data_IF_815021148895
#
_entry.id   IF_815021148895
#
_cell.length_a   1.000
_cell.length_b   1.000
_cell.length_c   1.000
_cell.angle_alpha   90.00
_cell.angle_beta   90.00
_cell.angle_gamma   90.00
#
_symmetry.space_group_name_H-M   'P 1'
#
loop_
_entity.id
_entity.type
_entity.pdbx_description
1 polymer ?
#
# COMPACT_ATOMS: atom_id res chain seq x y z
N UNK A 1 17.29 6.79 -10.03
CA UNK A 1 16.39 7.38 -9.23
C UNK A 1 17.49 8.76 -9.55
N UNK A 2 16.80 9.55 -10.68
CA UNK A 2 17.02 11.09 -10.26
C UNK A 2 16.51 12.20 -9.66
N UNK A 3 17.71 13.04 -9.37
CA UNK A 3 17.56 13.60 -8.60
C UNK A 3 16.18 14.79 -7.97
N UNK A 4 15.24 14.72 -9.24
CA UNK A 4 14.03 15.23 -9.77
C UNK A 4 12.88 14.60 -8.94
N UNK A 5 13.28 13.10 -8.64
CA UNK A 5 11.93 12.58 -8.02
C UNK A 5 11.84 12.86 -6.87
N UNK A 6 12.94 13.19 -5.92
CA UNK A 6 13.00 13.85 -4.77
C UNK A 6 12.14 15.39 -4.38
N UNK A 7 11.79 15.70 -4.97
CA UNK A 7 11.26 17.07 -5.35
C UNK A 7 9.60 17.02 -5.52
N UNK A 8 9.00 15.75 -5.71
CA UNK A 8 7.86 15.21 -5.97
C UNK A 8 6.97 15.16 -5.14
N UNK A 9 6.10 16.39 -4.14
CA UNK A 9 5.44 16.47 -3.02
C UNK A 9 4.21 15.42 -3.14
N UNK A 10 3.73 14.38 -4.12
CA UNK A 10 3.21 13.14 -4.59
C UNK A 10 3.71 11.99 -3.73
N UNK A 11 5.36 11.90 -3.70
CA UNK A 11 5.98 11.46 -2.81
C UNK A 11 6.76 11.60 -1.46
N UNK A 12 5.86 12.75 -1.14
CA UNK A 12 6.40 13.01 -0.09
C UNK A 12 5.22 13.38 0.68
N UNK A 13 3.86 13.07 1.10
CA UNK A 13 2.63 13.05 1.54
C UNK A 13 1.73 11.95 0.89
N UNK A 14 1.33 11.08 1.98
CA UNK A 14 0.68 10.02 1.50
C UNK A 14 -0.76 10.36 1.15
N UNK A 15 -1.29 12.13 1.79
CA UNK A 15 -2.25 12.60 1.28
C UNK A 15 -2.65 13.12 -0.21
N UNK A 16 -1.56 13.81 -0.23
CA UNK A 16 -1.25 14.13 -1.34
C UNK A 16 -0.84 13.00 -2.85
N UNK A 17 -0.64 11.75 -2.60
CA UNK A 17 -0.35 10.56 -3.07
C UNK A 17 -1.98 10.31 -3.70
N UNK A 18 -2.73 9.70 -2.65
CA UNK A 18 -3.82 9.39 -2.76
C UNK A 18 -5.00 10.73 -3.45
N UNK A 19 -4.93 11.83 -3.45
CA UNK A 19 -5.62 12.91 -4.02
C UNK A 19 -5.36 13.03 -5.16
N UNK A 20 -4.18 12.53 -5.37
CA UNK A 20 -3.31 12.30 -6.84
C UNK A 20 -3.85 11.29 -7.62
N UNK A 21 -4.14 10.11 -7.04
CA UNK A 21 -4.55 9.02 -7.89
C UNK A 21 -5.99 8.86 -8.24
N UNK A 22 -6.68 9.61 -6.97
CA UNK A 22 -7.75 9.69 -7.23
C UNK A 22 -8.15 11.06 -8.82
N UNK A 23 -7.92 12.10 -8.27
CA UNK A 23 -7.48 12.49 -9.76
C UNK A 23 -7.42 12.36 -10.78
N UNK A 24 -6.64 11.55 -11.19
CA UNK A 24 -5.92 10.28 -12.06
C UNK A 24 -6.33 9.49 -12.71
N UNK A 25 -7.54 8.75 -11.58
CA UNK A 25 -8.31 7.79 -11.79
C UNK A 25 -7.22 6.60 -11.51
N UNK A 26 -6.52 6.75 -11.14
CA UNK A 26 -5.80 5.93 -10.39
C UNK A 26 -6.51 4.53 -9.81
N UNK A 27 -5.98 3.38 -9.71
CA UNK A 27 -6.52 1.93 -9.25
C UNK A 27 -6.47 2.30 -7.34
N UNK A 28 -4.64 2.60 -7.30
CA UNK A 28 -4.35 2.73 -6.17
C UNK A 28 -3.12 3.30 -5.91
N UNK A 29 -2.08 2.94 -4.51
CA UNK A 29 -0.86 3.34 -4.79
C UNK A 29 -0.18 2.69 -4.21
N UNK A 30 1.63 2.61 -4.15
CA UNK A 30 2.21 1.75 -3.33
C UNK A 30 3.05 2.77 -1.84
N UNK A 31 3.07 2.00 -0.99
CA UNK A 31 3.76 3.06 -0.02
C UNK A 31 4.61 1.56 0.60
N UNK A 32 5.93 2.81 1.37
CA UNK A 32 7.29 1.81 1.89
C UNK A 32 6.55 1.10 2.86
N UNK A 33 6.52 -0.33 3.09
CA UNK A 33 6.32 -1.35 3.70
C UNK A 33 6.45 -0.79 5.49
N UNK A 34 7.57 -0.33 5.72
CA UNK A 34 7.81 -0.08 7.38
C UNK A 34 6.80 0.98 7.71
N UNK A 35 6.39 2.17 6.62
CA UNK A 35 5.26 3.13 7.32
C UNK A 35 4.40 2.75 7.64
N UNK A 36 3.96 2.00 6.89
CA UNK A 36 2.64 1.08 6.91
C UNK A 36 2.53 0.18 8.04
N UNK A 37 4.06 -0.40 8.22
CA UNK A 37 3.64 -1.86 9.80
C UNK A 37 3.32 -0.39 10.57
N UNK A 38 4.75 0.38 10.46
CA UNK A 38 4.56 1.40 12.08
C UNK A 38 3.02 2.39 12.09
N UNK A 39 2.38 2.68 10.93
CA UNK A 39 1.02 3.68 11.38
C UNK A 39 -0.06 2.88 10.25
N UNK A 40 -0.64 1.57 10.94
CA UNK A 40 -1.93 1.14 10.18
C UNK A 40 -2.97 1.86 9.58
N UNK A 41 -3.13 2.94 10.66
CA UNK A 41 -4.04 3.77 10.09
C UNK A 41 -3.45 4.40 8.69
N UNK A 42 -2.86 4.59 7.98
CA UNK A 42 -2.43 5.24 6.71
C UNK A 42 -2.90 4.36 6.13
N UNK A 43 -3.11 3.11 6.10
CA UNK A 43 -3.54 1.58 4.75
C UNK A 43 -5.32 1.89 5.01
N UNK A 44 -5.60 2.51 6.36
CA UNK A 44 -7.33 2.45 6.37
C UNK A 44 -7.47 3.97 5.68
N UNK A 45 -6.72 5.34 5.77
CA UNK A 45 -6.94 6.15 5.17
C UNK A 45 -7.30 5.61 3.29
N UNK A 46 -5.94 5.16 3.55
CA UNK A 46 -6.41 5.11 1.68
C UNK A 46 -7.22 4.55 0.93
N UNK A 47 -7.92 2.96 1.80
CA UNK A 47 -8.94 2.23 1.73
C UNK A 47 -10.22 3.06 1.74
N UNK A 48 -10.63 3.88 3.02
CA UNK A 48 -11.75 4.72 3.41
C UNK A 48 -11.45 5.82 1.88
N UNK A 49 -10.45 5.83 0.83
CA UNK A 49 -10.29 6.56 -0.16
C UNK A 49 -10.83 6.16 -1.49
N UNK A 50 -10.94 4.72 -1.30
CA UNK A 50 -11.35 4.19 -2.08
C UNK A 50 -10.25 3.47 -3.13
N UNK A 51 -9.04 3.31 -2.67
CA UNK A 51 -7.88 3.29 -3.43
C UNK A 51 -7.38 1.58 -2.69
N UNK A 52 -6.80 1.19 -3.97
CA UNK A 52 -6.04 0.00 -3.51
C UNK A 52 -4.31 0.11 -2.78
N UNK A 53 -4.12 -0.37 -1.77
CA UNK A 53 -2.93 -0.50 -0.73
C UNK A 53 -2.09 -1.06 -1.44
N UNK A 54 -0.61 -1.12 -2.42
CA UNK A 54 0.07 -1.82 -2.33
C UNK A 54 1.30 -1.53 -1.36
N UNK A 55 2.57 -2.64 -0.74
CA UNK A 55 3.37 -2.43 -0.01
C UNK A 55 4.68 -2.77 -0.63
N UNK A 56 6.15 -1.73 -0.71
CA UNK A 56 7.04 -2.07 -1.36
C UNK A 56 8.16 -2.09 -0.26
N UNK A 57 9.46 -2.73 -0.05
CA UNK A 57 10.33 -3.13 1.05
C UNK A 57 11.05 -4.24 1.09
N UNK A 58 11.73 -4.08 1.96
CA UNK A 58 12.17 -5.25 2.22
C UNK A 58 11.51 -6.68 2.62
N UNK A 59 12.62 -8.00 2.70
CA UNK A 59 11.70 -8.77 2.55
C UNK A 59 11.10 -9.01 4.33
N UNK A 60 11.88 -8.40 4.90
CA UNK A 60 11.45 -8.39 6.88
C UNK A 60 9.95 -7.68 6.83
N UNK A 61 10.31 -6.35 6.16
CA UNK A 61 9.17 -5.79 6.18
C UNK A 61 7.59 -5.96 5.65
N UNK A 62 7.97 -6.79 4.31
CA UNK A 62 6.83 -7.63 3.86
C UNK A 62 6.57 -8.75 4.40
N UNK A 63 7.37 -9.24 5.43
CA UNK A 63 6.90 -10.55 6.08
C UNK A 63 5.84 -10.01 7.24
N UNK A 64 6.13 -8.69 7.76
CA UNK A 64 5.45 -8.23 8.83
C UNK A 64 4.40 -7.69 8.23
N UNK A 65 3.81 -7.32 7.15
CA UNK A 65 2.54 -6.62 6.66
C UNK A 65 1.56 -8.32 6.13
N UNK A 66 2.21 -9.36 6.42
CA UNK A 66 1.74 -10.64 5.70
C UNK A 66 0.66 -11.15 6.92
N UNK A 67 -0.27 -11.29 5.91
CA UNK A 67 -1.95 -11.73 7.22
C UNK A 67 -1.81 -12.30 8.16
N UNK A 68 -0.49 -13.52 8.19
CA UNK A 68 -0.28 -14.54 9.06
C UNK A 68 0.68 -14.19 10.25
N UNK A 69 0.71 -12.92 9.96
CA UNK A 69 2.06 -12.20 11.59
C UNK A 69 0.97 -10.79 11.99
N UNK A 70 -0.77 -10.52 11.18
CA UNK A 70 -0.99 -9.33 11.28
C UNK A 70 -2.42 -9.25 12.48
N UNK A 71 -2.41 -8.96 13.42
CA UNK A 71 -3.96 -8.91 14.15
C UNK A 71 -4.89 -8.32 13.15
N UNK A 72 -6.13 -8.88 13.22
CA UNK A 72 -6.75 -8.13 12.22
C UNK A 72 -6.76 -6.61 11.93
N UNK A 73 -6.74 -6.71 10.87
CA UNK A 73 -6.80 -5.00 10.24
C UNK A 73 -5.85 -4.56 9.41
N UNK A 74 -4.74 -4.90 8.98
CA UNK A 74 -3.18 -4.30 8.17
C UNK A 74 -3.19 -4.81 6.78
N UNK A 75 -4.13 -5.78 6.39
CA UNK A 75 -3.58 -6.87 5.17
C UNK A 75 -3.52 -5.72 3.78
N UNK A 76 -2.40 -5.75 3.29
CA UNK A 76 -2.58 -4.47 2.17
C UNK A 76 -2.72 -5.71 0.98
N UNK A 77 -3.22 -5.25 -0.01
CA UNK A 77 -3.77 -5.76 -1.48
C UNK A 77 -2.95 -6.12 -2.21
N UNK A 78 -1.36 -5.70 -2.39
CA UNK A 78 -0.25 -6.03 -3.18
C UNK A 78 0.86 -5.96 -2.38
N UNK A 79 1.82 -6.95 -2.49
CA UNK A 79 3.25 -6.55 -2.30
C UNK A 79 4.19 -6.71 -3.53
N UNK A 80 4.77 -6.01 -3.48
CA UNK A 80 5.86 -5.65 -4.05
C UNK A 80 7.69 -6.10 -3.62
N UNK A 81 8.08 -7.46 -4.19
CA UNK A 81 9.29 -7.62 -3.71
C UNK A 81 10.02 -8.38 -5.12
N UNK A 82 11.59 -8.10 -4.64
CA UNK A 82 12.34 -8.55 -5.95
C UNK A 82 11.70 -8.40 -7.38
N UNK A 83 11.18 -7.38 -7.84
CA UNK A 83 10.32 -7.13 -9.15
C UNK A 83 9.19 -7.81 -9.02
N UNK A 84 8.72 -8.88 -8.07
CA UNK A 84 7.81 -9.59 -8.37
C UNK A 84 6.64 -9.09 -7.74
N UNK A 85 5.67 -8.92 -7.97
CA UNK A 85 4.10 -8.69 -7.87
C UNK A 85 3.23 -9.53 -7.32
N UNK A 86 2.90 -9.26 -5.85
CA UNK A 86 1.53 -10.57 -5.08
C UNK A 86 0.72 -9.70 -5.21
N UNK A 87 -0.04 -10.14 -5.88
CA UNK A 87 -1.92 -9.55 -5.07
C UNK A 87 -2.40 -10.49 -4.04
N UNK A 88 -2.99 -9.84 -3.09
CA UNK A 88 -3.85 -10.41 -1.97
C UNK A 88 -4.97 -10.59 -2.63
N UNK A 89 -5.98 -11.33 -3.03
CA UNK A 89 -7.37 -11.75 -3.26
C UNK A 89 -8.05 -11.22 -1.75
N UNK A 90 -8.61 -10.46 -2.05
CA UNK A 90 -9.89 -10.30 -1.00
C UNK A 90 -11.14 -10.82 -1.17
N UNK A 91 -10.91 -11.98 -1.82
CA UNK A 91 -12.49 -12.28 -2.09
C UNK A 91 -13.15 -12.84 -1.21
N UNK A 92 -14.24 -12.18 -1.08
CA UNK A 92 -14.99 -12.34 -0.25
C UNK A 92 -15.66 -13.77 0.24
N UNK A 93 -16.22 -14.25 0.81
CA UNK A 93 -16.21 -15.57 1.03
C UNK A 93 -17.30 -15.34 0.09
N UNK A 94 -17.96 -16.33 -0.81
CA UNK A 94 -18.62 -17.13 -1.86
C UNK A 94 -19.77 -17.37 -1.10
N UNK A 95 -20.55 -16.74 -1.05
CA UNK A 95 -21.66 -17.30 0.39
C UNK A 95 -22.34 -18.08 -1.00
N UNK A 96 -22.36 -19.16 -0.87
CA UNK A 96 -23.79 -20.75 -1.79
C UNK A 96 -24.21 -20.59 -1.37
#
# INVERSE_FOLDING_TARGET
MSVDDAQDQRLASLSSAVEFSRNNNLLGIFGDARQLVTVPSLVRGVRDAGLLVGASGTPADIAALTPSNLSEGVSVDALHQDGIMAFHDHAAPLWI
#
